data_IF_556949189802
#
_entry.id   IF_556949189802
#
_cell.length_a   1.000
_cell.length_b   1.000
_cell.length_c   1.000
_cell.angle_alpha   90.00
_cell.angle_beta   90.00
_cell.angle_gamma   90.00
#
_symmetry.space_group_name_H-M   'P 1'
#
loop_
_entity.id
_entity.type
_entity.pdbx_description
1 polymer ?
#
# COMPACT_ATOMS: atom_id res chain seq x y z
N UNK A 1 3.50 -12.04 7.89
CA UNK A 1 5.22 -11.62 8.39
C UNK A 1 5.25 -11.25 6.36
N UNK A 2 5.67 -10.16 6.17
CA UNK A 2 6.16 -9.49 5.10
C UNK A 2 7.93 -9.39 5.01
N UNK A 3 8.40 -9.38 3.77
CA UNK A 3 9.75 -8.91 3.76
C UNK A 3 9.61 -8.66 1.98
N UNK A 4 10.80 -7.07 2.22
CA UNK A 4 10.86 -6.59 1.26
C UNK A 4 12.28 -6.62 1.00
N UNK A 5 13.42 -6.96 0.14
CA UNK A 5 14.40 -7.08 0.34
C UNK A 5 15.25 -6.47 -0.85
N UNK A 6 15.83 -5.27 -0.98
CA UNK A 6 16.58 -4.14 -2.25
C UNK A 6 15.94 -4.42 -3.57
N UNK A 7 14.57 -4.06 -3.81
CA UNK A 7 13.93 -4.35 -4.71
C UNK A 7 13.81 -2.78 -5.17
N UNK A 8 14.13 -3.14 -6.48
CA UNK A 8 14.14 -2.05 -7.72
C UNK A 8 13.02 -1.86 -8.69
N UNK A 9 12.87 -0.85 -8.99
CA UNK A 9 12.11 -0.14 -10.77
C UNK A 9 11.99 0.55 -11.26
N UNK A 10 12.56 0.49 -12.55
CA UNK A 10 12.43 1.27 -13.43
C UNK A 10 11.06 1.20 -14.69
N UNK A 11 10.77 2.53 -15.20
CA UNK A 11 9.87 2.84 -15.82
C UNK A 11 10.46 3.16 -17.11
N UNK A 12 9.92 2.59 -18.36
CA UNK A 12 10.11 3.96 -19.72
C UNK A 12 9.46 5.05 -19.46
N UNK A 13 10.43 6.03 -19.96
CA UNK A 13 9.83 7.56 -19.52
C UNK A 13 9.16 7.42 -20.79
N UNK A 14 7.75 8.60 -20.67
CA UNK A 14 6.91 8.50 -21.66
C UNK A 14 7.78 9.58 -22.60
N UNK A 15 7.98 9.65 -24.18
CA UNK A 15 8.70 10.18 -24.61
C UNK A 15 7.95 11.46 -24.43
N UNK A 16 8.79 12.62 -24.24
CA UNK A 16 8.28 14.51 -24.12
C UNK A 16 8.52 14.86 -26.23
N UNK A 17 7.93 14.09 -27.01
CA UNK A 17 8.39 14.57 -28.33
C UNK A 17 8.04 13.81 -28.96
N UNK A 18 7.98 14.04 -30.45
CA UNK A 18 8.65 12.96 -31.73
C UNK A 18 9.46 11.72 -31.53
N UNK A 19 9.13 10.70 -31.69
CA UNK A 19 9.75 9.40 -31.33
C UNK A 19 10.91 9.12 -31.92
N UNK A 20 11.05 10.01 -33.08
CA UNK A 20 11.84 10.02 -34.19
C UNK A 20 12.23 11.53 -34.06
N UNK A 21 14.08 11.85 -34.28
CA UNK A 21 14.24 12.80 -34.56
C UNK A 21 15.39 12.54 -36.07
N UNK A 22 15.04 13.96 -36.76
CA UNK A 22 15.93 13.99 -38.15
C UNK A 22 17.55 14.44 -37.41
N UNK A 23 18.47 13.09 -38.32
CA UNK A 23 19.91 13.52 -37.83
C UNK A 23 20.20 13.63 -39.27
N UNK A 24 20.61 14.63 -39.68
CA UNK A 24 20.94 14.95 -41.38
C UNK A 24 19.42 14.06 -41.83
N UNK A 25 20.03 13.35 -42.93
CA UNK A 25 19.15 12.54 -43.98
C UNK A 25 18.83 11.17 -43.26
N UNK A 26 19.06 10.58 -42.28
CA UNK A 26 18.22 9.61 -41.48
C UNK A 26 17.22 9.90 -40.36
N UNK A 27 16.22 9.49 -40.24
CA UNK A 27 15.43 9.53 -39.21
C UNK A 27 16.20 8.34 -38.40
N UNK A 28 16.57 8.95 -36.74
CA UNK A 28 16.88 7.68 -35.73
C UNK A 28 15.63 7.98 -34.81
N UNK A 29 15.73 7.12 -34.49
CA UNK A 29 14.93 6.89 -33.01
C UNK A 29 15.58 7.07 -31.33
N UNK A 30 14.63 8.15 -30.98
CA UNK A 30 15.64 8.42 -29.64
C UNK A 30 15.82 7.33 -28.78
N UNK A 31 16.89 7.16 -27.72
CA UNK A 31 17.14 6.10 -27.13
C UNK A 31 15.98 6.70 -25.74
N UNK A 32 15.36 5.09 -25.56
CA UNK A 32 14.62 5.41 -24.39
C UNK A 32 14.81 5.45 -23.26
N UNK A 33 14.65 6.75 -22.80
CA UNK A 33 14.37 7.13 -21.40
C UNK A 33 13.90 6.13 -20.32
N UNK A 34 14.36 5.73 -18.96
CA UNK A 34 14.32 5.13 -18.12
C UNK A 34 14.15 6.53 -17.01
N UNK A 35 12.38 6.27 -16.04
CA UNK A 35 13.04 6.93 -15.08
C UNK A 35 13.11 5.80 -13.05
N UNK A 36 13.73 5.67 -12.67
CA UNK A 36 14.19 5.00 -11.41
C UNK A 36 13.09 5.26 -10.81
N UNK A 37 11.87 4.75 -10.20
CA UNK A 37 10.59 4.91 -9.48
C UNK A 37 10.84 4.24 -8.25
N UNK A 38 11.40 2.58 -7.96
CA UNK A 38 11.84 2.63 -6.74
C UNK A 38 13.40 1.67 -6.89
N UNK A 39 14.44 2.11 -5.97
CA UNK A 39 15.87 1.89 -5.56
C UNK A 39 15.84 0.96 -4.42
N UNK A 40 16.45 -0.09 -4.75
CA UNK A 40 17.14 -1.04 -3.17
C UNK A 40 15.72 -0.19 -2.14
N UNK A 41 14.73 -0.35 -1.89
CA UNK A 41 13.63 -0.58 -0.93
C UNK A 41 13.66 -1.75 -0.64
N UNK A 42 13.77 -1.72 1.10
CA UNK A 42 13.85 -2.57 1.99
C UNK A 42 12.60 -2.60 2.70
N UNK A 43 11.87 -3.36 3.53
CA UNK A 43 10.94 -3.10 4.29
C UNK A 43 10.95 -4.50 4.68
N UNK A 44 11.10 -4.87 6.49
CA UNK A 44 10.21 -6.23 7.29
C UNK A 44 9.46 -5.94 8.08
N UNK A 45 8.09 -6.27 7.36
CA UNK A 45 6.75 -6.00 8.50
C UNK A 45 6.63 -7.49 9.52
N UNK A 46 6.35 -7.45 10.52
CA UNK A 46 6.23 -8.49 11.20
C UNK A 46 4.59 -8.61 11.61
N UNK A 47 4.36 -10.01 12.11
CA UNK A 47 2.85 -10.69 12.31
C UNK A 47 2.45 -9.55 13.72
N UNK A 48 1.57 -9.14 13.92
CA UNK A 48 1.17 -8.09 14.72
C UNK A 48 1.15 -7.20 15.09
N UNK A 49 1.79 -6.61 14.19
CA UNK A 49 2.53 -5.13 13.87
C UNK A 49 1.95 -4.01 13.07
N UNK A 50 1.49 -3.22 13.14
CA UNK A 50 1.57 -1.75 11.50
C UNK A 50 2.88 -1.28 11.09
N UNK A 51 3.22 -1.67 9.90
CA UNK A 51 4.33 -1.02 9.65
C UNK A 51 4.01 0.22 8.37
N UNK A 52 4.07 0.98 8.33
CA UNK A 52 3.85 3.02 7.41
C UNK A 52 5.11 2.52 6.83
N UNK A 53 4.23 2.78 5.25
CA UNK A 53 5.42 3.34 4.31
C UNK A 53 5.38 4.72 4.38
N UNK A 54 6.01 5.77 4.86
CA UNK A 54 5.93 6.88 5.14
C UNK A 54 6.39 7.87 3.72
N UNK A 55 6.20 8.88 3.13
CA UNK A 55 6.77 9.37 2.17
C UNK A 55 6.11 10.08 1.18
N UNK A 56 6.56 11.75 0.37
CA UNK A 56 5.86 12.26 -0.41
C UNK A 56 5.29 11.81 -1.66
N UNK A 57 4.19 12.29 -2.20
CA UNK A 57 3.60 11.64 -3.48
C UNK A 57 5.13 11.61 -5.10
N UNK A 58 4.62 10.43 -5.59
CA UNK A 58 5.99 10.36 -6.01
C UNK A 58 7.09 9.24 -5.35
N UNK A 59 7.06 9.16 -4.31
CA UNK A 59 8.52 8.64 -3.46
C UNK A 59 9.00 7.17 -4.12
N UNK A 60 7.55 6.78 -4.23
CA UNK A 60 7.58 5.14 -5.21
C UNK A 60 6.68 4.15 -3.99
N UNK A 61 5.97 4.56 -3.10
CA UNK A 61 4.79 3.81 -2.35
C UNK A 61 4.41 2.64 -3.04
N UNK A 62 3.25 3.57 -3.93
CA UNK A 62 2.15 2.27 -4.49
C UNK A 62 3.15 1.42 -5.54
N UNK A 63 4.17 1.94 -6.05
CA UNK A 63 5.17 0.85 -6.84
C UNK A 63 5.65 -0.11 -6.38
N UNK A 64 6.32 -0.16 -4.78
CA UNK A 64 6.50 -0.60 -4.08
C UNK A 64 5.01 -1.81 -3.40
N UNK A 65 4.26 -1.43 -3.14
CA UNK A 65 3.17 -1.59 -2.73
C UNK A 65 2.32 -2.89 -3.96
N UNK A 66 2.43 -2.48 -5.21
CA UNK A 66 2.07 -3.04 -6.30
C UNK A 66 3.25 -4.15 -6.79
N UNK A 67 4.58 -3.98 -5.89
CA UNK A 67 5.24 -4.97 -6.79
C UNK A 67 5.19 -6.65 -5.09
N UNK A 68 4.82 -5.53 -4.47
CA UNK A 68 4.60 -6.73 -3.06
C UNK A 68 3.63 -7.33 -2.84
N UNK A 69 2.27 -7.10 -3.89
CA UNK A 69 1.03 -7.90 -4.26
C UNK A 69 0.68 -8.18 -5.30
N UNK A 70 2.27 -8.20 -6.30
CA UNK A 70 2.83 -8.80 -7.28
C UNK A 70 1.51 -8.90 -9.01
N UNK A 71 1.55 -7.37 -8.57
CA UNK A 71 0.88 -6.90 -9.54
C UNK A 71 1.94 -5.77 -10.48
N UNK A 72 3.19 -5.83 -10.30
CA UNK A 72 3.64 -5.50 -10.87
C UNK A 72 5.36 -6.40 -10.66
N UNK A 73 6.25 -6.74 -11.75
CA UNK A 73 7.46 -7.60 -11.56
C UNK A 73 8.58 -6.44 -11.41
N UNK A 74 9.05 -7.04 -9.85
CA UNK A 74 10.68 -6.31 -9.68
C UNK A 74 11.24 -6.27 -11.10
N UNK A 75 12.62 -5.31 -10.61
CA UNK A 75 13.66 -5.53 -11.94
C UNK A 75 15.08 -5.96 -11.29
N UNK A 76 14.67 -5.73 -9.66
CA UNK A 76 15.44 -6.82 -8.96
C UNK A 76 14.96 -7.12 -7.60
N UNK A 77 15.61 -7.91 -6.72
CA UNK A 77 15.68 -7.74 -5.11
C UNK A 77 14.63 -8.98 -5.00
N UNK A 78 13.93 -8.95 -3.70
CA UNK A 78 13.30 -10.03 -3.02
C UNK A 78 11.76 -9.40 -2.13
N UNK A 79 11.02 -10.32 -2.87
CA UNK A 79 9.68 -9.94 -2.19
C UNK A 79 8.95 -11.49 -1.44
N UNK A 80 8.80 -11.82 -0.37
CA UNK A 80 8.25 -12.61 0.15
C UNK A 80 7.15 -12.44 1.21
N UNK A 81 6.08 -13.00 1.48
CA UNK A 81 5.03 -12.91 2.11
C UNK A 81 4.57 -14.43 2.80
N UNK A 82 5.09 -15.15 4.11
CA UNK A 82 5.36 -15.83 4.84
C UNK A 82 6.23 -16.65 4.54
N UNK A 83 7.70 -16.56 3.94
CA UNK A 83 7.99 -17.40 3.31
C UNK A 83 7.67 -17.79 1.98
N UNK A 84 6.93 -16.94 1.21
CA UNK A 84 6.87 -17.75 -0.04
C UNK A 84 6.81 -16.73 -0.89
N UNK A 85 8.00 -16.56 -1.85
CA UNK A 85 8.61 -15.69 -2.93
C UNK A 85 7.12 -15.25 -4.03
N UNK A 86 7.02 -14.01 -3.67
CA UNK A 86 6.11 -13.46 -4.43
C UNK A 86 6.31 -13.61 -6.30
N UNK A 87 7.23 -13.43 -6.75
CA UNK A 87 7.68 -13.38 -7.93
C UNK A 87 7.15 -15.21 -8.59
N UNK A 88 7.98 -15.96 -7.46
CA UNK A 88 8.09 -17.31 -7.92
C UNK A 88 6.51 -18.38 -7.42
N UNK A 89 6.21 -17.98 -6.33
CA UNK A 89 4.77 -18.67 -6.04
C UNK A 89 3.66 -17.52 -5.88
N UNK A 90 3.32 -17.11 -7.06
CA UNK A 90 2.93 -15.68 -6.78
C UNK A 90 1.40 -16.06 -6.30
N UNK A 91 0.72 -16.87 -6.99
CA UNK A 91 -0.94 -17.01 -6.46
C UNK A 91 -1.04 -17.82 -5.16
N UNK A 92 -0.13 -18.78 -4.46
CA UNK A 92 0.17 -18.82 -3.43
C UNK A 92 0.41 -17.64 -2.30
N UNK A 93 1.50 -16.58 -2.79
CA UNK A 93 1.77 -15.19 -1.90
C UNK A 93 0.36 -14.60 -1.75
N UNK A 94 -0.54 -14.26 -3.31
CA UNK A 94 -1.48 -13.87 -3.14
C UNK A 94 -2.79 -13.87 -2.17
N UNK A 95 -3.20 -15.97 -1.89
CA UNK A 95 -3.81 -15.64 -1.42
C UNK A 95 -3.73 -16.05 0.24
N UNK A 96 -2.47 -15.17 0.59
CA UNK A 96 -2.04 -14.71 1.71
C UNK A 96 -2.43 -13.57 2.12
N UNK A 97 -3.15 -12.99 1.25
CA UNK A 97 -2.87 -10.99 1.36
C UNK A 97 -4.00 -10.65 1.16
N UNK A 98 -4.73 -9.88 1.70
CA UNK A 98 -5.42 -8.97 1.96
C UNK A 98 -5.31 -7.56 1.03
N UNK A 99 -5.50 -7.20 -0.12
CA UNK A 99 -5.11 -5.93 -0.78
C UNK A 99 -6.28 -5.00 -0.95
N UNK A 100 -6.15 -3.77 -0.24
CA UNK A 100 -6.80 -2.19 -0.70
C UNK A 100 -5.75 -1.70 -1.34
N UNK A 101 -5.81 -1.58 -2.94
CA UNK A 101 -4.59 -0.48 -3.73
C UNK A 101 -5.36 0.44 -3.45
N UNK A 102 -6.63 0.60 -4.36
CA UNK A 102 -7.81 1.49 -4.28
C UNK A 102 -9.14 0.99 -4.23
N UNK A 103 -10.03 2.07 -3.37
CA UNK A 103 -11.24 2.14 -3.06
C UNK A 103 -12.06 2.21 -3.91
N UNK A 104 -11.63 2.08 -5.27
CA UNK A 104 -12.23 2.13 -6.68
C UNK A 104 -12.65 0.55 -7.22
N UNK A 105 -12.20 -0.48 -6.51
CA UNK A 105 -12.45 -1.77 -7.45
C UNK A 105 -13.54 -2.60 -6.72
N UNK A 106 -14.42 -1.55 -6.03
CA UNK A 106 -15.70 -2.28 -6.19
C UNK A 106 -16.60 -2.09 -7.16
N UNK A 107 -17.95 -3.70 -7.28
CA UNK A 107 -18.89 -4.23 -8.47
C UNK A 107 -19.76 -2.59 -8.02
N UNK A 108 -20.20 -1.31 -8.45
CA UNK A 108 -21.43 -0.28 -8.33
C UNK A 108 -22.28 -0.67 -7.75
N UNK A 109 -22.65 -1.68 -9.38
CA UNK A 109 -24.41 -2.58 -9.24
C UNK A 109 -24.66 -3.91 -8.13
N UNK A 110 -23.52 -4.38 -7.51
CA UNK A 110 -23.58 -5.10 -6.77
C UNK A 110 -23.54 -4.40 -5.14
N UNK A 111 -24.23 -5.33 -4.07
CA UNK A 111 -24.90 -4.90 -2.86
C UNK A 111 -23.16 -4.99 -2.11
N UNK A 112 -23.04 -4.21 -0.91
CA UNK A 112 -21.71 -4.40 -0.60
C UNK A 112 -21.55 -6.32 -0.10
N UNK A 113 -22.92 -7.04 0.39
CA UNK A 113 -22.29 -8.09 0.50
C UNK A 113 -22.22 -9.43 -0.31
N UNK A 114 -22.72 -8.80 -1.78
CA UNK A 114 -22.48 -9.16 -2.99
C UNK A 114 -21.18 -9.20 -3.39
N UNK A 115 -20.51 -8.06 -3.19
CA UNK A 115 -18.89 -7.94 -3.66
C UNK A 115 -18.33 -8.80 -2.77
N UNK A 116 -18.41 -9.07 -1.41
CA UNK A 116 -17.54 -9.28 -0.47
C UNK A 116 -17.60 -11.46 -0.76
N UNK A 117 -18.58 -11.74 -1.12
CA UNK A 117 -18.85 -13.00 -1.39
C UNK A 117 -18.60 -13.51 -3.10
N UNK A 118 -18.45 -12.82 -3.76
CA UNK A 118 -17.89 -12.70 -5.39
C UNK A 118 -16.62 -13.47 -5.10
N UNK A 119 -15.45 -12.05 -4.27
CA UNK A 119 -14.19 -11.74 -4.36
C UNK A 119 -14.16 -13.05 -2.99
N UNK A 120 -14.74 -13.33 -2.31
CA UNK A 120 -14.70 -14.73 -1.26
C UNK A 120 -14.95 -16.08 -2.26
N UNK A 121 -15.69 -16.19 -2.72
CA UNK A 121 -15.49 -16.80 -3.92
C UNK A 121 -14.64 -17.28 -4.74
N UNK A 122 -13.31 -15.95 -5.30
CA UNK A 122 -12.57 -15.86 -5.83
C UNK A 122 -11.35 -16.35 -5.60
N UNK A 123 -11.30 -16.35 -4.18
CA UNK A 123 -10.21 -17.01 -3.12
C UNK A 123 -10.55 -18.43 -2.63
N UNK A 124 -11.75 -18.97 -3.10
CA UNK A 124 -11.80 -20.38 -2.89
C UNK A 124 -13.25 -21.09 -1.80
N UNK A 125 -13.37 -19.70 -1.12
CA UNK A 125 -14.42 -19.87 0.00
C UNK A 125 -15.52 -20.68 -0.58
N UNK A 126 -16.05 -21.08 0.17
CA UNK A 126 -17.72 -21.86 -0.33
C UNK A 126 -19.17 -21.24 -0.35
N UNK A 127 -20.05 -20.81 -0.82
CA UNK A 127 -21.13 -19.52 -0.41
C UNK A 127 -21.26 -19.36 1.08
N UNK A 128 -21.37 -20.73 1.03
CA UNK A 128 -21.56 -20.53 3.02
C UNK A 128 -20.68 -19.74 3.97
N UNK A 129 -19.62 -20.30 3.67
CA UNK A 129 -18.84 -19.52 4.37
C UNK A 129 -18.52 -18.24 3.84
N UNK A 130 -18.24 -17.62 2.91
CA UNK A 130 -17.91 -16.48 2.27
C UNK A 130 -19.41 -15.55 2.57
N UNK A 131 -20.81 -16.12 2.49
CA UNK A 131 -21.70 -15.31 3.24
C UNK A 131 -21.61 -15.03 4.62
N UNK A 132 -20.98 -16.26 5.84
CA UNK A 132 -20.96 -15.90 7.14
C UNK A 132 -19.84 -14.95 7.17
N UNK A 133 -18.75 -15.35 6.37
CA UNK A 133 -17.80 -13.80 6.58
C UNK A 133 -17.90 -12.63 6.54
N UNK A 134 -18.87 -12.74 5.36
CA UNK A 134 -19.69 -11.31 5.12
C UNK A 134 -20.31 -10.37 6.60
N UNK A 135 -20.85 -11.83 6.70
CA UNK A 135 -21.77 -10.98 8.11
C UNK A 135 -20.84 -10.58 8.94
N UNK A 136 -19.43 -11.47 9.10
CA UNK A 136 -18.43 -10.99 10.53
C UNK A 136 -17.90 -9.38 10.47
N UNK A 137 -17.76 -9.12 9.11
CA UNK A 137 -17.41 -8.53 8.99
C UNK A 137 -18.17 -7.36 8.53
N UNK A 138 -19.42 -7.42 8.30
CA UNK A 138 -20.12 -6.50 8.80
C UNK A 138 -20.21 -5.97 9.98
N UNK A 139 -20.28 -6.38 10.99
CA UNK A 139 -19.68 -6.42 11.90
C UNK A 139 -18.81 -5.63 12.89
N UNK A 140 -17.65 -6.48 11.92
CA UNK A 140 -16.70 -6.17 12.58
C UNK A 140 -16.61 -4.06 11.85
N UNK A 141 -16.86 -3.94 10.69
CA UNK A 141 -16.84 -2.29 9.77
C UNK A 141 -17.88 -1.74 10.18
N UNK A 142 -18.92 -2.03 10.62
CA UNK A 142 -20.08 -1.32 11.18
C UNK A 142 -20.90 -1.33 9.49
N UNK A 143 -20.85 -1.91 8.76
CA UNK A 143 -21.38 -2.31 7.60
C UNK A 143 -23.11 -2.74 7.18
N UNK A 144 -23.39 -3.14 8.43
CA UNK A 144 -24.56 -3.89 8.78
C UNK A 144 -25.79 -3.24 8.04
N UNK A 145 -26.20 -1.74 8.10
CA UNK A 145 -26.81 -1.00 7.46
C UNK A 145 -26.92 -0.90 6.05
N UNK A 146 -25.56 -1.46 5.25
CA UNK A 146 -25.28 -1.32 3.99
C UNK A 146 -25.25 -2.16 3.60
N UNK A 147 -24.96 -3.38 4.29
CA UNK A 147 -24.76 -5.01 3.54
C UNK A 147 -25.52 -5.50 2.22
N UNK A 148 -26.88 -4.75 2.39
CA UNK A 148 -27.93 -5.66 1.21
C UNK A 148 -28.14 -4.15 0.16
N UNK A 149 -27.40 -2.79 0.29
CA UNK A 149 -27.98 -1.92 -0.54
C UNK A 149 -26.36 -1.76 -1.81
N UNK A 150 -26.86 -1.89 -2.97
CA UNK A 150 -25.93 -1.28 -4.19
C UNK A 150 -24.93 -0.44 -3.59
N UNK A 151 -23.42 -1.24 -4.13
CA UNK A 151 -22.19 0.29 -3.78
C UNK A 151 -22.32 1.89 -4.25
N UNK A 152 -23.36 1.45 -5.57
CA UNK A 152 -23.36 2.43 -6.17
C UNK A 152 -24.11 4.13 -5.53
N UNK A 153 -23.32 5.37 -4.98
CA UNK A 153 -23.62 5.87 -4.12
C UNK A 153 -23.21 6.28 -2.92
N UNK A 154 -22.32 4.67 -2.31
CA UNK A 154 -21.88 5.25 -1.22
C UNK A 154 -20.81 6.03 -1.13
N UNK A 155 -20.97 6.74 0.09
CA UNK A 155 -19.78 7.90 0.54
C UNK A 155 -18.46 7.32 0.48
N UNK A 156 -17.25 8.06 0.24
CA UNK A 156 -16.04 7.85 0.08
C UNK A 156 -15.87 6.69 1.80
N UNK A 157 -15.88 7.12 2.57
CA UNK A 157 -16.00 6.34 4.18
C UNK A 157 -16.56 4.62 3.64
N UNK A 158 -17.54 5.06 3.30
CA UNK A 158 -18.35 3.64 3.28
C UNK A 158 -18.03 2.75 2.05
N UNK A 159 -17.41 3.41 1.06
CA UNK A 159 -16.55 2.74 -0.11
C UNK A 159 -15.27 1.61 0.30
N UNK A 160 -14.73 2.49 1.61
CA UNK A 160 -13.42 2.29 1.77
C UNK A 160 -13.83 0.94 2.76
N UNK A 161 -14.35 1.21 3.94
CA UNK A 161 -14.93 0.47 4.57
C UNK A 161 -15.40 -1.01 3.44
N UNK A 162 -16.70 -1.10 2.88
CA UNK A 162 -16.60 -2.23 2.04
C UNK A 162 -15.26 -2.95 1.08
N UNK A 163 -14.15 -1.82 0.73
CA UNK A 163 -13.49 -2.78 -0.13
C UNK A 163 -12.08 -3.20 0.61
N UNK A 164 -12.18 -2.65 2.15
CA UNK A 164 -11.92 -3.18 3.25
C UNK A 164 -12.16 -4.62 3.56
N UNK A 165 -13.38 -4.80 3.74
CA UNK A 165 -13.80 -6.17 4.20
C UNK A 165 -14.14 -6.98 2.76
N UNK A 166 -13.99 -7.06 1.83
CA UNK A 166 -13.42 -7.16 0.51
C UNK A 166 -12.49 -7.94 0.42
N UNK A 167 -11.58 -7.36 1.36
CA UNK A 167 -10.06 -7.77 1.06
C UNK A 167 -9.53 -8.63 1.99
N UNK A 168 -10.48 -8.64 3.33
CA UNK A 168 -10.66 -9.33 4.28
C UNK A 168 -11.20 -10.55 4.17
N UNK A 169 -12.08 -10.91 2.87
CA UNK A 169 -13.38 -11.96 3.16
C UNK A 169 -12.58 -13.47 3.26
N UNK A 170 -11.83 -13.44 2.81
CA UNK A 170 -11.13 -14.81 2.97
C UNK A 170 -9.50 -15.29 4.16
N UNK A 171 -10.17 -13.88 5.44
CA UNK A 171 -9.50 -14.05 6.24
C UNK A 171 -7.66 -14.01 6.45
N UNK A 172 -7.07 -13.33 5.22
CA UNK A 172 -5.50 -13.45 4.83
C UNK A 172 -4.87 -12.60 6.47
N UNK A 173 -3.56 -13.33 6.68
CA UNK A 173 -2.66 -13.18 7.64
C UNK A 173 -1.62 -12.07 7.20
N UNK A 174 -1.69 -11.05 6.16
CA UNK A 174 -0.88 -9.87 5.42
C UNK A 174 -1.95 -9.10 4.92
N UNK A 175 -1.82 -8.13 5.20
CA UNK A 175 -2.64 -6.92 4.83
C UNK A 175 -2.10 -5.83 4.04
N UNK A 176 -2.26 -5.02 3.32
CA UNK A 176 -1.74 -4.23 2.08
C UNK A 176 -2.58 -3.25 2.08
N UNK A 177 -2.17 -2.01 2.31
CA UNK A 177 -3.49 -0.79 2.53
C UNK A 177 -2.43 0.21 1.46
N UNK A 178 -2.93 0.71 0.18
CA UNK A 178 -2.21 1.86 -0.07
C UNK A 178 -3.01 3.12 0.06
N UNK A 179 -2.49 4.25 0.64
CA UNK A 179 -3.73 5.31 1.47
C UNK A 179 -4.74 5.52 1.71
N UNK A 180 -4.87 4.01 2.78
CA UNK A 180 -6.46 3.75 3.03
C UNK A 180 -6.94 5.02 3.79
N UNK A 181 -6.79 5.93 4.00
CA UNK A 181 -7.07 7.08 4.96
C UNK A 181 -7.55 8.13 3.89
N UNK A 182 -6.83 8.23 2.43
CA UNK A 182 -7.45 9.16 2.20
C UNK A 182 -8.48 9.46 1.51
N UNK A 183 -9.05 10.82 1.86
CA UNK A 183 -10.44 11.59 1.28
C UNK A 183 -11.18 10.41 2.42
N UNK A 184 -10.98 10.00 3.26
CA UNK A 184 -11.85 10.07 4.63
C UNK A 184 -11.93 11.36 5.70
N UNK A 185 -13.51 11.16 6.62
CA UNK A 185 -13.21 12.10 7.24
C UNK A 185 -12.80 11.68 8.63
N UNK A 186 -13.01 12.67 9.69
CA UNK A 186 -11.99 12.42 10.91
C UNK A 186 -12.63 11.31 11.34
N UNK A 187 -13.71 11.39 11.72
CA UNK A 187 -14.74 9.79 12.18
C UNK A 187 -14.35 8.29 11.08
N UNK A 188 -14.52 8.77 9.97
CA UNK A 188 -14.25 7.09 9.47
C UNK A 188 -12.78 6.82 9.48
N UNK A 189 -12.22 7.82 9.72
CA UNK A 189 -10.32 7.86 9.60
C UNK A 189 -10.29 7.32 11.10
N UNK A 190 -10.87 7.43 12.38
CA UNK A 190 -10.46 7.08 13.76
C UNK A 190 -11.24 5.80 13.62
N UNK A 191 -12.73 5.43 12.95
CA UNK A 191 -13.00 4.04 12.84
C UNK A 191 -11.98 2.83 12.07
N UNK A 192 -11.49 3.08 10.77
CA UNK A 192 -10.45 2.89 10.41
C UNK A 192 -8.90 2.25 11.49
N UNK A 193 -8.75 3.28 12.02
CA UNK A 193 -7.66 2.95 12.68
C UNK A 193 -7.63 2.29 13.67
N UNK A 194 -8.93 2.08 14.69
CA UNK A 194 -9.44 0.92 15.96
C UNK A 194 -9.54 -0.18 15.17
N UNK A 195 -10.28 -0.39 14.21
CA UNK A 195 -9.99 -2.21 13.16
C UNK A 195 -8.88 -2.21 12.56
N UNK A 196 -7.91 -1.38 12.32
CA UNK A 196 -6.46 -1.59 11.87
C UNK A 196 -6.21 -2.64 13.27
N UNK A 197 -6.00 -1.73 14.18
CA UNK A 197 -5.21 -1.81 15.35
C UNK A 197 -5.99 -3.30 16.11
N UNK A 198 -7.02 -3.64 16.06
CA UNK A 198 -7.92 -5.30 16.53
C UNK A 198 -7.37 -5.84 15.62
N UNK A 199 -6.98 -5.83 13.99
CA UNK A 199 -6.67 -6.59 13.42
C UNK A 199 -5.14 -7.07 14.13
N UNK A 200 -4.23 -6.42 14.46
CA UNK A 200 -3.10 -6.17 14.76
C UNK A 200 -2.73 -7.18 16.15
N UNK A 201 -4.25 -7.12 17.25
CA UNK A 201 -4.27 -7.82 18.02
C UNK A 201 -4.04 -8.96 18.15
N UNK A 202 -3.94 -9.79 19.29
CA UNK A 202 -4.06 -10.87 19.39
C UNK A 202 -5.74 -11.52 19.13
N UNK A 203 -6.98 -10.84 19.51
CA UNK A 203 -7.94 -10.92 19.13
C UNK A 203 -8.67 -11.00 17.88
N UNK A 204 -8.05 -9.90 17.15
CA UNK A 204 -8.21 -10.22 15.76
C UNK A 204 -7.38 -10.90 15.37
N UNK A 205 -6.48 -11.88 15.78
CA UNK A 205 -5.66 -13.15 14.64
C UNK A 205 -4.33 -12.16 15.12
N UNK A 206 -3.73 -11.42 14.67
CA UNK A 206 -1.86 -10.63 14.61
C UNK A 206 -1.98 -10.56 13.42
N UNK A 207 -2.57 -9.97 13.02
CA UNK A 207 -2.15 -9.82 11.32
C UNK A 207 -0.83 -9.13 11.31
N UNK A 208 -0.53 -9.26 10.17
CA UNK A 208 0.64 -7.68 9.62
C UNK A 208 0.21 -7.15 8.52
N UNK A 209 0.35 -5.86 8.85
CA UNK A 209 -0.18 -4.85 8.27
C UNK A 209 0.86 -3.48 7.65
N UNK A 210 0.64 -3.36 6.26
CA UNK A 210 1.63 -2.25 5.97
C UNK A 210 0.44 -1.77 4.79
N UNK A 211 0.71 -0.30 5.14
CA UNK A 211 0.17 0.71 4.75
C UNK A 211 1.13 1.71 4.33
N UNK A 212 0.95 2.61 3.46
CA UNK A 212 1.44 3.51 2.62
C UNK A 212 0.74 4.54 3.22
N UNK A 213 1.19 5.78 2.95
CA UNK A 213 0.77 7.09 3.37
C UNK A 213 1.39 8.52 3.36
N UNK A 214 1.09 9.34 3.26
CA UNK A 214 2.17 11.09 2.98
C UNK A 214 1.60 11.70 4.57
N UNK A 215 0.86 11.25 5.08
CA UNK A 215 0.21 11.59 6.54
C UNK A 215 0.78 11.40 7.83
N UNK A 216 1.75 12.50 7.95
CA UNK A 216 2.82 12.32 9.47
C UNK A 216 2.10 11.57 10.76
N UNK A 217 0.83 12.14 10.98
CA UNK A 217 0.02 12.10 12.08
C UNK A 217 -1.14 10.45 11.55
N UNK A 218 -1.01 10.02 10.74
CA UNK A 218 -1.59 8.75 10.52
C UNK A 218 -0.14 7.63 11.01
N UNK A 219 0.76 7.89 10.60
CA UNK A 219 2.11 7.41 11.25
C UNK A 219 2.18 7.16 13.01
N UNK A 220 1.86 8.19 13.27
CA UNK A 220 2.15 8.39 14.57
C UNK A 220 1.46 8.17 15.48
N UNK A 221 -0.05 7.75 15.13
CA UNK A 221 -1.15 7.26 15.43
C UNK A 221 -1.27 5.68 15.67
N UNK A 222 -0.31 5.37 14.46
CA UNK A 222 -1.11 3.77 13.88
C UNK A 222 0.34 2.97 13.84
N UNK A 223 1.56 3.25 13.19
CA UNK A 223 2.47 2.52 13.55
C UNK A 223 3.19 1.65 14.30
N UNK A 224 3.57 1.27 14.38
CA UNK A 224 4.83 0.53 14.96
C UNK A 224 6.38 0.95 14.80
N UNK A 225 5.96 0.47 13.52
CA UNK A 225 7.48 0.27 12.67
C UNK A 225 6.79 1.61 11.60
N UNK A 226 7.85 2.58 10.98
CA UNK A 226 8.01 3.32 9.74
C UNK A 226 9.33 3.02 9.12
N UNK A 227 9.06 2.81 7.68
CA UNK A 227 9.90 2.92 6.69
C UNK A 227 9.72 4.34 5.99
N UNK A 228 10.68 5.16 5.81
CA UNK A 228 10.32 6.75 5.61
C UNK A 228 12.11 6.64 3.61
N UNK A 229 10.38 6.79 2.76
CA UNK A 229 10.83 6.75 1.78
C UNK A 229 10.75 8.13 0.77
N UNK A 230 12.09 8.23 0.13
CA UNK A 230 12.18 9.54 -0.67
C UNK A 230 13.06 9.19 -2.12
N UNK A 231 12.28 9.66 -3.16
CA UNK A 231 13.13 9.44 -4.36
C UNK A 231 13.77 8.06 -4.38
N UNK A 232 12.05 7.03 -3.99
CA UNK A 232 12.68 5.65 -4.94
C UNK A 232 13.37 5.19 -3.68
N UNK A 233 14.37 5.52 -2.52
CA UNK A 233 14.97 4.90 -1.98
C UNK A 233 14.69 5.02 -0.04
N UNK A 234 15.04 4.11 0.44
CA UNK A 234 14.64 4.42 2.18
C UNK A 234 15.70 5.33 2.12
N UNK A 235 15.04 6.03 3.33
CA UNK A 235 16.01 7.39 3.72
C UNK A 235 16.52 7.08 5.44
N UNK A 236 14.86 6.12 5.99
CA UNK A 236 15.40 5.78 7.36
C UNK A 236 14.41 4.57 7.60
N UNK A 237 14.79 4.08 8.77
CA UNK A 237 13.81 3.38 9.02
C UNK A 237 13.64 2.81 11.19
N UNK A 238 12.47 2.87 11.38
CA UNK A 238 12.61 2.60 13.01
C UNK A 238 11.35 2.78 13.56
N UNK A 239 10.90 2.83 14.72
CA UNK A 239 9.51 3.46 15.74
C UNK A 239 9.53 4.80 15.34
N UNK A 240 8.57 5.95 15.34
CA UNK A 240 8.58 7.38 15.62
C UNK A 240 9.56 8.01 16.81
N UNK A 241 9.79 7.19 17.69
CA UNK A 241 10.78 7.44 18.78
C UNK A 241 12.01 7.35 18.23
N UNK A 242 12.66 6.56 17.50
CA UNK A 242 13.61 6.23 16.95
C UNK A 242 13.85 7.10 15.89
N UNK A 243 13.53 7.53 15.31
CA UNK A 243 12.90 8.37 14.19
C UNK A 243 13.31 9.78 14.76
N UNK A 244 12.50 10.20 15.41
CA UNK A 244 12.75 11.65 16.74
C UNK A 244 14.06 11.73 17.31
N UNK A 245 14.92 10.75 17.94
CA UNK A 245 15.92 10.78 18.68
C UNK A 245 17.15 10.99 17.58
N UNK A 246 16.87 10.09 15.89
CA UNK A 246 17.94 9.90 15.09
C UNK A 246 18.31 11.50 14.79
N UNK A 247 16.82 12.53 14.48
CA UNK A 247 17.16 13.62 13.95
C UNK A 247 17.12 14.86 14.87
N UNK A 248 17.20 14.04 16.49
CA UNK A 248 17.38 15.41 17.43
C UNK A 248 16.22 16.02 17.21
N UNK A 249 14.93 16.23 16.54
CA UNK A 249 13.68 16.93 16.52
C UNK A 249 12.50 16.38 17.45
N UNK A 250 11.70 17.69 18.25
CA UNK A 250 10.80 16.59 18.90
C UNK A 250 9.57 17.25 18.55
N UNK A 251 9.40 17.34 17.03
CA UNK A 251 8.13 17.41 16.18
C UNK A 251 8.14 16.50 14.93
N UNK A 252 7.46 15.67 14.77
CA UNK A 252 8.16 13.98 13.61
C UNK A 252 7.35 14.83 12.40
N UNK A 253 6.85 15.88 11.81
CA UNK A 253 6.83 16.87 10.81
C UNK A 253 8.30 17.42 10.28
N UNK A 254 8.79 17.53 11.24
CA UNK A 254 10.18 18.06 11.43
C UNK A 254 11.09 17.16 11.13
N UNK A 255 10.84 15.82 11.52
CA UNK A 255 11.59 15.22 11.71
C UNK A 255 11.85 14.52 10.10
N UNK A 256 10.72 14.20 9.48
CA UNK A 256 10.09 13.64 7.82
C UNK A 256 11.25 14.54 7.52
N UNK A 257 10.74 16.23 7.50
CA UNK A 257 11.77 16.95 6.59
C UNK A 257 12.68 16.37 6.19
N UNK A 258 13.59 16.65 7.61
CA UNK A 258 14.87 16.05 7.67
C UNK A 258 15.62 15.34 6.88
N UNK A 259 14.51 14.23 6.97
CA UNK A 259 15.11 12.68 6.63
C UNK A 259 14.61 12.50 5.20
N UNK A 260 13.45 13.26 4.36
CA UNK A 260 13.46 13.38 3.02
C UNK A 260 13.90 13.90 2.14
N UNK A 261 14.41 15.17 2.90
CA UNK A 261 14.52 16.11 2.03
C UNK A 261 15.79 16.51 1.89
N UNK A 262 16.95 16.68 3.25
CA UNK A 262 18.32 16.39 3.47
C UNK A 262 18.80 15.81 2.47
N UNK A 263 18.59 14.33 2.45
CA UNK A 263 18.67 13.51 1.47
C UNK A 263 18.91 14.10 0.23
N UNK A 264 18.28 15.06 -0.37
CA UNK A 264 18.53 15.54 -2.39
C UNK A 264 19.92 15.58 -2.49
N UNK A 265 20.24 14.82 -3.36
CA UNK A 265 21.50 15.19 -4.19
C UNK A 265 21.54 16.25 -4.62
N UNK A 266 22.50 17.28 -4.26
CA UNK A 266 22.07 18.58 -4.98
C UNK A 266 22.38 18.21 -6.52
N UNK A 267 20.95 19.23 -7.16
CA UNK A 267 20.43 19.32 -8.39
C UNK A 267 22.02 19.36 -9.04
N UNK A 268 23.00 19.19 -10.30
CA UNK A 268 23.64 19.09 -10.71
C UNK A 268 23.12 20.70 -11.69
N UNK A 269 23.89 21.78 -11.24
CA UNK A 269 23.63 23.01 -12.59
C UNK A 269 22.80 22.77 -13.83
N UNK A 270 21.63 22.84 -13.61
CA UNK A 270 20.83 23.65 -14.83
C UNK A 270 21.83 24.80 -15.20
N UNK A 271 23.12 24.99 -16.09
CA UNK A 271 23.66 26.07 -16.96
C UNK A 271 23.05 26.92 -17.58
N UNK A 272 22.58 27.95 -17.75
CA UNK A 272 22.33 28.93 -18.20
C UNK A 272 22.15 28.63 -19.73
#
# INVERSE_FOLDING_TARGET
MILIDKVSKRFAAQPTGARWQRKGWRLQRQPQAWVQAVSDISLHAPNGQITGLLGPNGAGKTSTLRMLAGLLAPDSGRLEVDGLSVTQARAKAQARMGILADARGLYPRLTARENMVYFGRLQGLSDGAAQARAEQLADLLDLRPLLDRATEGFSQGERVKTALARALVHDPDNIILDEPTNGLDVLATRALRETLRHLCSPAGGSKCIVFSTHIMQEVERLCDQVVVVAHGRNVASGSVSDLLAQTGQNDFEDAFVQLAFAAAPAQAGMGL
#
